data_IF_990822507572
#
_entry.id   IF_990822507572
#
_cell.length_a   1.000
_cell.length_b   1.000
_cell.length_c   1.000
_cell.angle_alpha   90.00
_cell.angle_beta   90.00
_cell.angle_gamma   90.00
#
_symmetry.space_group_name_H-M   'P 1'
#
loop_
_entity.id
_entity.type
_entity.pdbx_description
1 polymer ?
#
# COMPACT_ATOMS: atom_id res chain seq x y z
N UNK A 1 24.28 -22.95 21.56
CA UNK A 1 23.73 -21.95 21.77
C UNK A 1 22.60 -22.20 20.82
N UNK A 2 21.50 -22.42 20.86
CA UNK A 2 20.64 -23.80 19.72
C UNK A 2 19.63 -22.36 18.79
N UNK A 3 19.77 -22.32 17.82
CA UNK A 3 18.70 -21.59 17.00
C UNK A 3 17.21 -22.08 16.97
N UNK A 4 16.23 -21.11 17.65
CA UNK A 4 14.90 -21.00 17.70
C UNK A 4 14.51 -20.87 16.28
N UNK A 5 14.13 -21.56 15.71
CA UNK A 5 13.46 -22.11 14.38
C UNK A 5 12.14 -21.85 14.60
N UNK A 6 11.43 -20.63 14.01
CA UNK A 6 10.01 -20.94 13.89
C UNK A 6 9.06 -21.73 12.68
N UNK A 7 8.62 -22.91 12.75
CA UNK A 7 8.12 -23.45 11.97
C UNK A 7 6.34 -22.74 11.60
N UNK A 8 6.29 -22.35 10.80
CA UNK A 8 5.08 -21.90 9.97
C UNK A 8 4.71 -22.78 8.82
N UNK A 9 3.46 -23.43 9.70
CA UNK A 9 2.94 -24.79 8.10
C UNK A 9 1.46 -24.07 7.86
N UNK A 10 1.35 -23.51 6.57
CA UNK A 10 0.54 -23.19 5.75
C UNK A 10 -0.02 -24.32 5.27
N UNK A 11 -1.10 -24.96 5.33
CA UNK A 11 -2.36 -25.94 4.96
C UNK A 11 -2.83 -25.24 3.52
N UNK A 12 -2.18 -25.03 2.43
CA UNK A 12 -2.78 -25.30 1.38
C UNK A 12 -2.84 -26.62 0.84
N UNK A 13 -4.09 -26.79 0.87
CA UNK A 13 -4.63 -27.43 0.35
C UNK A 13 -4.94 -27.78 -1.24
N UNK A 14 -4.22 -28.10 -1.85
CA UNK A 14 -4.06 -27.60 -3.75
C UNK A 14 -5.43 -28.06 -3.66
N UNK A 15 -6.70 -27.72 -4.37
CA UNK A 15 -7.31 -28.61 -5.29
C UNK A 15 -7.22 -28.69 -6.39
N UNK A 16 -7.21 -29.69 -6.88
CA UNK A 16 -6.72 -30.50 -7.95
C UNK A 16 -5.66 -31.35 -8.05
N UNK A 17 -5.34 -32.13 -7.05
CA UNK A 17 -4.16 -33.58 -7.84
C UNK A 17 -2.58 -33.56 -8.17
N UNK A 18 -2.16 -32.16 -8.47
CA UNK A 18 -0.93 -31.50 -9.05
C UNK A 18 0.24 -32.04 -7.76
N UNK A 19 1.17 -32.80 -8.64
CA UNK A 19 2.42 -33.13 -8.10
C UNK A 19 3.09 -31.95 -7.27
N UNK A 20 3.50 -31.14 -6.31
CA UNK A 20 4.53 -29.99 -6.09
C UNK A 20 5.36 -30.22 -7.15
N UNK A 21 5.95 -29.34 -7.81
CA UNK A 21 7.15 -29.57 -8.55
C UNK A 21 8.23 -28.11 -7.97
N UNK A 22 9.59 -28.68 -7.00
CA UNK A 22 10.11 -27.77 -6.20
C UNK A 22 10.13 -26.78 -5.57
N UNK A 23 11.20 -26.88 -4.41
CA UNK A 23 10.51 -25.75 -3.44
C UNK A 23 11.83 -24.82 -3.88
N UNK A 24 11.13 -23.70 -4.43
CA UNK A 24 12.28 -21.89 -4.66
C UNK A 24 12.29 -22.15 -3.36
N UNK A 25 13.97 -22.29 -3.28
CA UNK A 25 14.82 -21.70 -2.05
C UNK A 25 14.85 -20.14 -1.89
N UNK A 26 14.19 -19.25 -1.27
CA UNK A 26 14.01 -17.92 -1.36
C UNK A 26 15.47 -17.81 -0.16
N UNK A 27 15.86 -16.72 -0.91
CA UNK A 27 17.57 -16.33 -0.34
C UNK A 27 17.17 -16.02 1.41
N UNK A 28 18.05 -16.06 2.12
CA UNK A 28 17.82 -16.09 3.46
C UNK A 28 18.42 -14.42 3.66
N UNK A 29 17.22 -13.52 4.31
CA UNK A 29 17.73 -12.31 4.84
C UNK A 29 18.67 -12.04 5.48
N UNK A 30 19.76 -12.38 5.22
CA UNK A 30 21.21 -11.77 5.12
C UNK A 30 20.58 -10.21 6.33
N UNK A 31 20.40 -9.99 7.53
CA UNK A 31 20.73 -8.89 7.97
C UNK A 31 21.64 -7.85 8.01
N UNK A 32 22.45 -6.67 7.97
CA UNK A 32 23.27 -6.23 7.49
C UNK A 32 24.13 -5.98 9.01
N UNK A 33 25.49 -6.52 8.83
CA UNK A 33 26.49 -6.72 9.41
C UNK A 33 26.75 -4.80 10.33
N UNK A 34 26.90 -4.98 11.21
CA UNK A 34 26.94 -3.14 12.05
C UNK A 34 28.05 -2.67 11.40
N UNK A 35 28.69 -1.82 10.57
CA UNK A 35 29.54 -1.37 9.96
C UNK A 35 29.78 -0.25 8.47
N UNK A 36 28.88 -0.87 7.76
CA UNK A 36 28.12 0.22 6.46
C UNK A 36 27.75 1.29 6.89
N UNK A 37 28.61 2.67 6.93
CA UNK A 37 27.88 3.63 6.88
C UNK A 37 26.91 3.88 5.44
N UNK A 38 25.61 3.04 5.45
CA UNK A 38 24.12 3.42 4.91
C UNK A 38 23.51 3.96 5.47
N UNK A 39 23.41 5.60 5.01
CA UNK A 39 22.81 6.67 5.30
C UNK A 39 21.36 5.83 4.93
N UNK A 40 20.52 5.98 6.56
CA UNK A 40 19.44 5.97 6.65
C UNK A 40 18.53 5.03 5.21
N UNK A 41 18.55 3.89 5.39
CA UNK A 41 18.20 3.17 4.08
C UNK A 41 16.29 2.97 4.42
N UNK A 42 15.95 4.08 4.38
CA UNK A 42 14.58 4.00 4.69
C UNK A 42 14.01 2.80 3.64
N UNK A 43 13.46 2.07 3.99
CA UNK A 43 13.04 0.45 3.36
C UNK A 43 11.40 1.04 2.31
N UNK A 44 11.95 0.69 0.84
CA UNK A 44 10.74 1.45 0.23
C UNK A 44 9.39 1.12 0.70
N UNK A 45 8.53 2.07 1.23
CA UNK A 45 7.37 1.97 1.74
C UNK A 45 6.95 1.29 0.21
N UNK A 46 6.31 -0.02 0.01
CA UNK A 46 5.43 -0.46 -1.36
C UNK A 46 4.53 0.31 -1.14
N UNK A 47 4.74 1.27 -2.53
CA UNK A 47 4.02 1.85 -3.63
C UNK A 47 2.63 1.29 -3.18
N UNK A 48 1.32 1.83 -3.41
CA UNK A 48 0.33 0.92 -4.02
C UNK A 48 0.09 1.15 -5.09
N UNK A 49 0.38 2.37 -5.93
CA UNK A 49 0.55 2.62 -7.38
C UNK A 49 1.40 2.78 -8.30
N UNK A 50 1.51 2.77 -10.00
CA UNK A 50 2.26 2.47 -10.97
C UNK A 50 3.07 3.70 -10.74
N UNK A 51 4.13 3.49 -11.90
CA UNK A 51 4.97 4.87 -12.25
C UNK A 51 4.84 6.10 -11.28
N UNK A 52 6.03 5.86 -10.34
CA UNK A 52 5.89 6.86 -9.29
C UNK A 52 6.50 8.15 -9.78
N UNK A 53 6.35 9.07 -9.53
CA UNK A 53 6.89 10.78 -10.07
C UNK A 53 6.81 11.44 -8.47
N UNK A 54 8.03 11.76 -7.97
CA UNK A 54 8.21 12.81 -7.20
C UNK A 54 7.91 14.26 -7.67
N UNK A 55 7.02 14.15 -6.03
CA UNK A 55 6.08 15.80 -6.35
C UNK A 55 6.25 16.49 -4.67
N UNK A 56 7.28 17.18 -4.60
CA UNK A 56 7.69 18.12 -3.46
C UNK A 56 7.41 16.85 -2.25
N UNK A 57 6.55 17.01 -1.47
CA UNK A 57 6.45 16.49 -0.43
C UNK A 57 6.13 15.05 -0.88
N UNK A 58 5.67 14.55 -1.88
CA UNK A 58 4.46 13.37 -2.07
C UNK A 58 5.08 12.78 -3.69
N UNK A 59 4.61 11.37 -3.38
CA UNK A 59 4.89 10.11 -4.73
C UNK A 59 3.29 10.10 -5.15
N UNK A 60 3.37 10.52 -6.55
CA UNK A 60 2.41 10.61 -7.33
C UNK A 60 2.25 9.08 -8.41
N UNK A 61 1.43 8.53 -8.17
CA UNK A 61 1.22 7.15 -8.92
C UNK A 61 -0.53 7.21 -9.12
N UNK A 62 -0.31 5.85 -10.29
CA UNK A 62 -1.21 5.82 -11.04
C UNK A 62 -2.03 4.36 -10.61
N UNK A 63 -3.70 4.62 -10.90
CA UNK A 63 -4.21 2.78 -10.57
C UNK A 63 -5.33 3.21 -11.45
N UNK A 64 -5.55 1.89 -12.37
CA UNK A 64 -6.50 1.83 -13.43
C UNK A 64 -8.15 1.34 -12.21
N UNK A 65 -8.82 1.91 -12.91
CA UNK A 65 -10.52 1.08 -12.63
C UNK A 65 -11.19 2.35 -11.56
N UNK A 66 -10.93 3.88 -11.91
CA UNK A 66 -11.31 4.96 -11.55
C UNK A 66 -12.32 5.00 -10.03
N UNK A 67 -13.06 5.66 -10.33
CA UNK A 67 -13.69 5.82 -9.01
C UNK A 67 -14.41 4.64 -8.31
N UNK A 68 -14.72 3.02 -8.55
CA UNK A 68 -15.18 1.94 -8.21
C UNK A 68 -14.11 1.21 -7.34
N UNK A 69 -12.69 1.44 -8.44
CA UNK A 69 -11.26 0.74 -7.18
C UNK A 69 -10.81 1.45 -6.20
N UNK A 70 -11.08 3.03 -6.37
CA UNK A 70 -10.71 3.59 -5.20
C UNK A 70 -11.56 3.81 -4.10
N UNK A 71 -12.87 3.69 -4.23
CA UNK A 71 -13.71 3.52 -2.61
C UNK A 71 -13.56 2.22 -2.60
N UNK A 72 -13.25 1.11 -3.06
CA UNK A 72 -12.99 -0.28 -2.62
C UNK A 72 -11.07 -0.34 -1.95
N UNK A 73 -10.45 0.36 -2.65
CA UNK A 73 -9.31 0.35 -1.71
C UNK A 73 -9.17 1.26 -0.09
N UNK A 74 -10.22 2.41 -0.84
CA UNK A 74 -10.01 3.27 0.40
C UNK A 74 -10.75 2.45 1.93
N UNK A 75 -12.20 1.85 1.37
CA UNK A 75 -12.39 1.22 2.54
C UNK A 75 -12.26 -0.31 3.07
N UNK A 76 -10.83 -0.93 2.32
CA UNK A 76 -10.43 -1.63 2.59
C UNK A 76 -8.97 -1.13 3.92
N UNK A 77 -8.77 0.19 3.24
CA UNK A 77 -7.34 0.69 4.63
C UNK A 77 -8.55 1.43 5.32
N UNK A 78 -9.25 1.53 5.63
CA UNK A 78 -10.22 2.63 6.76
C UNK A 78 -11.29 1.45 7.36
N UNK A 79 -10.97 0.44 7.09
CA UNK A 79 -12.30 -0.94 7.88
C UNK A 79 -11.73 -0.64 9.36
N UNK A 80 -12.90 -0.52 10.01
CA UNK A 80 -12.76 -0.38 11.42
C UNK A 80 -12.55 1.03 12.32
N UNK A 81 -11.69 1.98 10.83
CA UNK A 81 -11.93 3.22 11.71
C UNK A 81 -12.43 4.30 11.27
N UNK A 82 -12.94 5.00 12.18
CA UNK A 82 -13.74 6.38 11.72
C UNK A 82 -13.27 7.19 10.41
N UNK A 83 -14.58 7.51 9.83
CA UNK A 83 -14.21 8.16 8.83
C UNK A 83 -14.97 9.87 8.87
N UNK A 84 -14.53 10.50 8.45
CA UNK A 84 -15.36 12.04 8.08
C UNK A 84 -15.19 12.57 7.10
N UNK A 85 -16.33 12.82 6.40
CA UNK A 85 -17.00 13.58 5.07
C UNK A 85 -17.07 14.82 5.18
N UNK A 86 -16.67 15.12 3.73
CA UNK A 86 -16.63 17.24 4.12
C UNK A 86 -16.49 17.20 2.51
N UNK A 87 -17.34 18.04 1.92
CA UNK A 87 -18.07 18.40 0.32
C UNK A 87 -17.85 19.80 0.46
N UNK A 88 -16.81 19.85 -0.84
CA UNK A 88 -16.47 21.15 -1.43
C UNK A 88 -16.38 21.44 -2.54
N UNK A 89 -17.01 22.65 -3.15
CA UNK A 89 -16.40 23.13 -4.76
C UNK A 89 -16.88 21.49 -5.71
N UNK A 90 -18.13 21.20 -5.26
CA UNK A 90 -18.50 19.94 -6.13
C UNK A 90 -17.04 18.44 -5.91
N UNK A 91 -16.69 18.66 -4.69
CA UNK A 91 -15.24 17.43 -4.49
C UNK A 91 -16.14 17.23 -3.13
N UNK A 92 -16.06 15.70 -3.05
CA UNK A 92 -16.15 14.86 -1.56
C UNK A 92 -15.22 14.36 -1.49
N UNK A 93 -14.47 14.88 -0.20
CA UNK A 93 -13.50 14.26 0.76
C UNK A 93 -13.91 13.26 1.94
N UNK A 94 -13.42 11.83 2.06
CA UNK A 94 -13.74 11.41 3.13
C UNK A 94 -11.69 10.83 3.54
N UNK A 95 -11.78 10.97 4.87
CA UNK A 95 -10.23 11.10 5.35
C UNK A 95 -10.74 10.07 6.94
N UNK A 96 -9.56 9.28 7.20
CA UNK A 96 -9.73 9.09 9.15
C UNK A 96 -9.38 10.19 9.56
N UNK A 97 -9.76 10.04 10.56
CA UNK A 97 -9.66 11.41 11.73
C UNK A 97 -7.84 11.70 11.85
N UNK A 98 -7.42 10.75 11.98
CA UNK A 98 -5.80 10.94 11.77
C UNK A 98 -5.15 11.45 10.46
N UNK A 99 -5.94 11.93 9.17
CA UNK A 99 -5.54 11.93 8.32
C UNK A 99 -4.56 10.82 7.53
N UNK A 100 -4.00 9.65 8.31
CA UNK A 100 -3.09 8.66 7.59
C UNK A 100 -4.13 8.36 5.79
N UNK A 101 -5.33 7.72 5.60
CA UNK A 101 -5.93 8.01 4.54
C UNK A 101 -6.91 9.09 4.17
N UNK A 102 -6.81 9.04 3.11
CA UNK A 102 -8.23 9.99 2.32
C UNK A 102 -8.40 9.66 0.80
N UNK A 103 -9.59 10.03 0.59
CA UNK A 103 -10.16 9.53 -0.68
C UNK A 103 -11.18 10.92 -0.86
N UNK A 104 -10.47 12.25 -2.01
CA UNK A 104 -11.47 12.82 -3.01
C UNK A 104 -11.64 12.47 -4.59
N UNK A 105 -12.91 12.73 -3.95
CA UNK A 105 -13.62 12.23 -5.92
C UNK A 105 -14.37 13.53 -5.58
N UNK A 106 -14.07 14.09 -6.80
CA UNK A 106 -14.40 15.15 -7.95
C UNK A 106 -15.50 15.02 -9.21
N UNK A 107 -17.01 15.94 -8.95
CA UNK A 107 -17.64 15.48 -10.06
C UNK A 107 -17.34 15.23 -10.85
N UNK A 108 -16.33 15.41 -12.15
CA UNK A 108 -15.54 15.51 -13.32
C UNK A 108 -14.78 14.12 -13.47
N UNK A 109 -15.12 12.99 -13.23
CA UNK A 109 -14.32 11.76 -13.01
C UNK A 109 -12.88 11.74 -12.11
N UNK A 110 -12.17 12.86 -12.14
CA UNK A 110 -11.22 12.25 -11.28
C UNK A 110 -11.37 12.23 -9.80
N UNK A 111 -10.37 11.01 -9.29
CA UNK A 111 -10.80 10.32 -8.15
C UNK A 111 -9.26 10.24 -7.38
N UNK A 112 -8.79 10.32 -6.59
CA UNK A 112 -7.73 10.37 -6.32
C UNK A 112 -7.33 10.08 -4.39
N UNK A 113 -6.80 9.18 -3.83
CA UNK A 113 -6.19 8.56 -2.55
C UNK A 113 -4.60 9.31 -2.16
N UNK A 114 -4.99 10.31 -1.00
CA UNK A 114 -3.18 10.46 -0.38
C UNK A 114 -3.82 9.18 0.55
N UNK A 115 -2.87 8.78 0.63
CA UNK A 115 -1.81 7.19 1.71
C UNK A 115 -0.83 8.29 2.09
N UNK A 116 -0.80 8.23 3.80
CA UNK A 116 0.70 8.61 4.23
C UNK A 116 1.23 6.85 4.59
N UNK A 117 2.50 7.01 3.96
CA UNK A 117 3.32 5.69 4.34
C UNK A 117 4.63 6.39 4.70
N UNK A 118 4.65 6.16 6.22
CA UNK A 118 6.21 6.53 6.67
C UNK A 118 6.42 7.97 7.01
N UNK A 119 5.61 8.66 6.85
CA UNK A 119 5.64 10.25 7.22
C UNK A 119 6.19 11.05 5.19
N UNK A 120 5.42 10.12 4.33
CA UNK A 120 5.61 10.72 3.08
C UNK A 120 4.17 10.33 2.85
N UNK A 121 3.65 11.20 2.11
CA UNK A 121 2.42 11.08 0.93
C UNK A 121 2.21 10.13 -0.51
N UNK A 122 1.54 9.62 -0.47
CA UNK A 122 1.64 8.59 -1.99
C UNK A 122 0.17 9.74 -2.10
N UNK A 123 -0.16 10.01 -3.51
CA UNK A 123 -1.24 10.67 -3.84
C UNK A 123 -1.43 9.50 -5.17
N UNK A 124 -2.84 8.74 -5.09
CA UNK A 124 -2.68 7.71 -6.20
C UNK A 124 -3.58 8.22 -6.87
N UNK A 125 -3.62 8.25 -8.40
CA UNK A 125 -4.45 8.79 -9.56
C UNK A 125 -5.05 7.72 -9.95
N UNK A 126 -6.56 7.48 -9.97
CA UNK A 126 -7.23 6.77 -10.43
C UNK A 126 -7.74 7.15 -11.49
N UNK A 127 -7.36 6.40 -12.44
CA UNK A 127 -7.81 6.64 -14.20
C UNK A 127 -9.03 5.63 -14.31
N UNK A 128 -9.82 6.51 -15.39
CA UNK A 128 -10.84 6.28 -15.98
C UNK A 128 -10.81 4.91 -17.23
#
# INVERSE_FOLDING_TARGET
MAANSIKITRNNKLKNGGTPTKYRTIPKFTQPVAGDNVGISLRPSKLLGKNPQSHKTRINTDIDGGRAVAKSIFRHYTKNKKVIQTEKNGMVRRSTTDNSISIRMYKKGKTNIDNKLFGQYEDIHFRD
#
